data_IF_737909751865
#
_entry.id   IF_737909751865
#
_cell.length_a   1.000
_cell.length_b   1.000
_cell.length_c   1.000
_cell.angle_alpha   90.00
_cell.angle_beta   90.00
_cell.angle_gamma   90.00
#
_symmetry.space_group_name_H-M   'P 1'
#
loop_
_entity.id
_entity.type
_entity.pdbx_description
1 polymer ?
#
# COMPACT_ATOMS: atom_id res chain seq x y z
N UNK A 1 2.12 11.65 8.23
CA UNK A 1 0.94 11.84 8.35
C UNK A 1 0.24 11.94 10.13
N UNK A 2 0.26 12.62 10.64
CA UNK A 2 -0.37 12.25 12.05
C UNK A 2 -1.84 12.70 11.92
N UNK A 3 -2.88 12.05 12.14
CA UNK A 3 -3.85 12.46 12.36
C UNK A 3 -4.85 12.26 13.60
N UNK A 4 -5.46 13.12 14.44
CA UNK A 4 -6.08 13.18 15.31
C UNK A 4 -7.51 12.90 15.31
N UNK A 5 -7.81 12.14 16.49
CA UNK A 5 -9.06 11.76 16.13
C UNK A 5 -10.41 12.62 16.51
N UNK A 6 -9.87 13.89 16.92
CA UNK A 6 -10.78 15.37 16.54
C UNK A 6 -10.45 16.55 15.65
N UNK A 7 -10.76 15.71 14.48
CA UNK A 7 -9.68 16.86 13.52
C UNK A 7 -8.38 17.16 13.87
N UNK A 8 -7.17 16.44 13.74
CA UNK A 8 -6.00 17.02 13.71
C UNK A 8 -5.62 18.07 12.61
N UNK A 9 -4.77 19.03 13.31
CA UNK A 9 -4.59 20.23 12.11
C UNK A 9 -3.85 19.34 10.72
N UNK A 10 -4.03 19.69 9.90
CA UNK A 10 -3.35 19.43 8.36
C UNK A 10 -1.93 20.26 8.77
N UNK A 11 -0.87 19.44 8.11
CA UNK A 11 0.56 20.38 8.43
C UNK A 11 0.26 20.73 6.77
N UNK A 12 1.01 22.13 6.72
CA UNK A 12 1.52 22.73 5.46
C UNK A 12 2.87 23.58 5.82
N UNK A 13 3.68 22.77 5.29
CA UNK A 13 5.21 22.93 5.41
C UNK A 13 5.84 24.20 4.84
N UNK A 14 4.70 24.39 3.71
CA UNK A 14 5.11 25.80 2.73
C UNK A 14 4.64 27.41 3.34
N UNK A 15 3.76 26.89 3.84
CA UNK A 15 2.77 28.07 4.19
C UNK A 15 2.29 28.62 5.85
N UNK A 16 2.89 27.61 6.70
CA UNK A 16 2.99 27.89 8.18
C UNK A 16 4.26 27.12 9.24
N UNK A 17 5.35 27.67 8.88
CA UNK A 17 6.01 26.75 9.42
C UNK A 17 6.45 26.85 10.73
N UNK A 18 5.99 27.85 11.60
CA UNK A 18 5.68 28.66 12.60
C UNK A 18 5.11 29.21 13.05
N UNK A 19 3.88 28.88 13.62
CA UNK A 19 3.45 29.42 14.42
C UNK A 19 3.62 29.73 16.02
N UNK A 20 3.38 30.98 16.26
CA UNK A 20 4.24 31.12 17.47
C UNK A 20 2.48 31.64 18.87
N UNK A 21 1.54 31.01 18.01
CA UNK A 21 0.56 31.00 19.47
C UNK A 21 -0.01 29.76 18.79
N UNK A 22 -0.34 29.14 20.40
CA UNK A 22 -1.23 27.63 20.25
C UNK A 22 -2.46 27.93 19.74
N UNK A 23 -3.25 29.26 19.39
CA UNK A 23 -4.83 29.52 19.56
C UNK A 23 -4.79 30.07 17.85
N UNK A 24 -3.93 29.68 17.13
CA UNK A 24 -4.86 30.04 15.93
C UNK A 24 -4.72 28.88 15.00
N UNK A 25 -5.46 28.23 15.91
CA UNK A 25 -5.76 26.68 15.56
C UNK A 25 -6.72 26.20 14.25
N UNK A 26 -7.13 27.64 13.62
CA UNK A 26 -8.44 26.78 12.52
C UNK A 26 -7.87 26.30 11.35
N UNK A 27 -6.70 26.06 11.10
CA UNK A 27 -6.65 25.36 10.00
C UNK A 27 -4.89 24.31 9.52
N UNK A 28 -4.12 24.97 10.59
CA UNK A 28 -2.58 23.96 10.35
C UNK A 28 -1.81 23.53 11.61
N UNK A 29 -1.31 22.93 12.20
CA UNK A 29 -0.54 22.62 13.02
C UNK A 29 0.53 23.51 13.46
N UNK A 30 1.02 23.82 14.24
CA UNK A 30 1.71 24.81 14.86
C UNK A 30 3.00 24.08 15.13
N UNK A 31 4.35 24.93 14.85
CA UNK A 31 5.38 24.12 15.43
C UNK A 31 5.80 24.70 16.93
N UNK A 32 6.48 24.15 17.88
CA UNK A 32 6.61 22.46 17.67
C UNK A 32 5.53 21.56 17.51
N UNK A 33 5.35 20.36 17.15
CA UNK A 33 4.15 19.33 17.68
C UNK A 33 4.17 19.43 18.69
N UNK A 34 3.54 18.58 19.34
CA UNK A 34 3.36 17.77 20.59
C UNK A 34 2.82 16.39 20.90
N UNK A 35 2.14 15.93 20.14
CA UNK A 35 1.41 14.69 20.09
C UNK A 35 2.56 13.13 19.87
N UNK A 36 2.22 12.40 20.55
CA UNK A 36 3.25 11.22 20.77
C UNK A 36 3.17 10.41 20.21
N UNK A 37 4.50 10.38 19.24
CA UNK A 37 5.00 9.46 18.19
C UNK A 37 5.18 7.97 18.22
N UNK A 38 5.31 7.34 16.70
CA UNK A 38 5.68 6.07 16.72
C UNK A 38 6.96 5.30 17.44
N UNK A 39 7.77 6.08 17.20
CA UNK A 39 9.24 5.91 18.00
C UNK A 39 9.01 6.08 19.53
N UNK A 40 8.46 6.77 19.81
CA UNK A 40 8.22 6.86 21.58
C UNK A 40 7.18 5.49 22.15
N UNK A 41 6.44 4.92 21.44
CA UNK A 41 5.61 4.00 21.76
C UNK A 41 6.31 2.54 21.50
N UNK A 42 7.72 2.68 20.87
CA UNK A 42 8.84 1.87 20.53
C UNK A 42 9.30 1.60 21.61
N UNK A 43 10.28 2.70 22.01
CA UNK A 43 11.03 2.91 23.35
C UNK A 43 9.91 2.56 24.36
N UNK A 44 9.20 2.95 24.71
CA UNK A 44 8.27 2.49 25.95
C UNK A 44 8.29 0.72 25.80
N UNK A 45 8.16 0.23 25.01
CA UNK A 45 7.75 -1.51 24.73
C UNK A 45 9.34 -2.11 24.40
N UNK A 46 10.32 -1.59 24.83
CA UNK A 46 11.80 -1.78 24.49
C UNK A 46 11.90 -2.86 23.27
N UNK A 47 11.35 -1.81 22.44
CA UNK A 47 11.61 -2.36 20.72
C UNK A 47 12.29 -1.27 19.89
N UNK A 48 13.77 -1.95 20.05
CA UNK A 48 14.98 -1.87 19.14
C UNK A 48 14.47 -0.31 17.55
N UNK A 49 14.47 0.53 17.41
CA UNK A 49 14.67 1.14 16.41
C UNK A 49 16.28 2.20 16.12
N UNK A 50 16.26 2.23 14.69
CA UNK A 50 17.08 3.58 14.39
C UNK A 50 16.46 3.76 12.91
N UNK A 51 16.82 5.22 13.07
CA UNK A 51 16.68 6.29 11.58
C UNK A 51 17.79 5.98 11.04
N UNK A 52 18.02 5.34 9.52
CA UNK A 52 19.48 5.60 9.05
C UNK A 52 18.82 6.81 8.01
N UNK A 53 19.78 7.26 8.30
CA UNK A 53 19.71 9.12 7.15
C UNK A 53 20.92 9.66 7.24
N UNK A 54 21.13 10.38 5.70
CA UNK A 54 21.98 11.12 5.70
C UNK A 54 21.76 12.57 5.84
N UNK A 55 22.44 13.68 6.31
CA UNK A 55 22.34 15.16 6.49
C UNK A 55 21.23 15.71 5.49
N UNK A 56 21.30 15.52 4.41
CA UNK A 56 20.22 16.07 3.50
C UNK A 56 19.25 14.92 2.49
N UNK A 57 18.48 15.26 3.64
CA UNK A 57 17.16 13.99 3.76
C UNK A 57 15.90 15.06 3.10
N UNK A 58 15.92 16.19 2.61
CA UNK A 58 14.43 17.11 2.58
C UNK A 58 13.48 17.34 3.10
N UNK A 59 14.18 17.37 4.34
CA UNK A 59 13.16 17.74 5.83
C UNK A 59 12.25 16.34 5.71
N UNK A 60 12.72 15.07 5.11
CA UNK A 60 11.52 13.87 5.01
C UNK A 60 11.44 13.30 6.80
N UNK A 61 12.78 13.84 7.40
CA UNK A 61 12.51 13.40 8.70
C UNK A 61 11.73 14.41 9.74
N UNK A 62 10.38 14.10 9.69
CA UNK A 62 9.41 15.18 10.60
C UNK A 62 9.52 15.48 11.69
N UNK A 63 10.15 14.39 12.57
CA UNK A 63 10.21 14.29 13.72
C UNK A 63 10.88 15.11 14.54
N UNK A 64 11.91 15.93 13.72
CA UNK A 64 13.07 17.11 14.00
C UNK A 64 11.81 18.37 14.11
N UNK A 65 10.64 18.11 14.08
CA UNK A 65 9.25 19.14 13.76
C UNK A 65 9.17 19.09 15.55
N UNK A 66 9.07 17.81 16.10
CA UNK A 66 8.22 17.47 17.39
C UNK A 66 9.06 18.20 18.56
N UNK A 67 7.76 18.65 19.46
CA UNK A 67 9.33 19.60 21.02
C UNK A 67 10.25 18.19 21.50
N UNK A 68 9.49 17.12 21.83
CA UNK A 68 10.07 16.06 22.58
C UNK A 68 11.76 15.31 21.90
N UNK A 69 11.68 15.61 20.86
CA UNK A 69 13.03 14.81 19.87
C UNK A 69 13.61 16.45 19.95
N UNK A 70 13.41 17.39 19.77
CA UNK A 70 13.99 18.70 19.86
C UNK A 70 14.60 18.99 21.62
N UNK A 71 13.68 18.71 22.65
CA UNK A 71 14.71 18.33 23.97
C UNK A 71 15.39 17.12 24.40
N UNK A 72 14.62 16.56 23.48
CA UNK A 72 15.94 15.26 23.46
C UNK A 72 17.30 15.50 23.02
N UNK A 73 17.28 16.06 21.58
CA UNK A 73 18.38 16.26 20.83
C UNK A 73 19.75 17.57 22.09
N UNK A 74 18.77 18.39 22.80
CA UNK A 74 19.75 19.37 23.67
C UNK A 74 20.16 18.20 24.79
N UNK A 75 19.20 17.40 25.32
CA UNK A 75 19.56 16.64 26.36
C UNK A 75 21.00 15.82 26.12
N UNK A 76 20.62 15.22 24.65
CA UNK A 76 21.79 14.30 24.11
C UNK A 76 21.41 12.62 24.76
N UNK A 77 19.63 12.75 24.54
CA UNK A 77 19.11 11.52 24.85
C UNK A 77 18.75 11.03 24.19
N UNK A 78 18.77 9.32 24.45
CA UNK A 78 18.82 8.24 23.52
C UNK A 78 17.59 8.15 22.07
N UNK A 79 16.24 8.63 22.45
CA UNK A 79 15.51 9.01 21.68
C UNK A 79 15.72 10.10 20.23
N UNK A 80 16.34 10.91 20.86
CA UNK A 80 17.13 11.63 19.63
C UNK A 80 18.55 11.03 18.85
N UNK A 81 19.15 10.50 19.61
CA UNK A 81 20.37 9.84 18.64
C UNK A 81 19.73 8.73 17.72
N UNK A 82 18.44 7.92 18.04
CA UNK A 82 18.17 7.34 17.27
C UNK A 82 16.87 7.43 16.39
N UNK A 83 16.62 9.26 16.73
CA UNK A 83 15.31 9.54 15.69
C UNK A 83 15.60 10.54 14.88
N UNK A 84 16.37 11.03 15.48
CA UNK A 84 16.69 12.50 14.48
C UNK A 84 18.35 12.48 14.17
N UNK A 85 19.08 11.53 14.46
CA UNK A 85 20.84 11.41 14.35
C UNK A 85 20.99 11.14 12.80
N UNK A 86 21.95 11.13 12.45
CA UNK A 86 22.34 10.99 10.83
C UNK A 86 23.51 9.95 10.72
N UNK A 87 23.17 8.81 11.23
CA UNK A 87 24.49 7.49 11.15
C UNK A 87 24.31 7.11 9.92
N UNK A 88 24.13 8.04 8.72
CA UNK A 88 24.03 8.23 7.18
C UNK A 88 23.69 6.35 6.51
N UNK A 89 23.31 6.02 5.44
CA UNK A 89 22.95 4.76 4.89
C UNK A 89 24.27 3.97 4.85
N UNK A 90 25.46 4.71 5.13
CA UNK A 90 26.43 3.45 4.98
C UNK A 90 26.63 2.32 6.29
N UNK A 91 26.14 3.38 7.22
CA UNK A 91 25.67 2.27 8.55
C UNK A 91 24.65 1.57 8.53
N UNK A 92 23.53 1.44 7.77
CA UNK A 92 22.13 0.84 7.04
C UNK A 92 22.83 -0.47 6.52
N UNK A 93 23.81 0.24 5.52
CA UNK A 93 24.03 -0.78 5.07
C UNK A 93 25.05 -2.21 5.79
N UNK A 94 26.28 -1.46 6.55
CA UNK A 94 27.10 -2.34 7.68
C UNK A 94 25.85 -3.03 8.23
N UNK A 95 25.23 -2.71 9.17
CA UNK A 95 24.51 -3.52 10.13
C UNK A 95 23.64 -4.65 8.96
N UNK A 96 23.45 -4.25 8.15
CA UNK A 96 22.44 -5.31 7.51
C UNK A 96 22.78 -6.32 7.19
N UNK A 97 24.31 -5.94 6.34
CA UNK A 97 25.55 -7.28 6.25
C UNK A 97 26.01 -8.16 7.39
N UNK A 98 25.74 -7.25 8.66
CA UNK A 98 26.65 -7.79 9.55
C UNK A 98 25.14 -8.38 10.98
N UNK A 99 24.13 -8.47 10.29
CA UNK A 99 22.81 -8.87 11.47
C UNK A 99 22.88 -7.93 12.26
N UNK A 100 23.18 -6.71 12.73
CA UNK A 100 22.88 -5.73 13.81
C UNK A 100 22.08 -4.87 13.20
N UNK A 101 20.89 -4.97 12.40
CA UNK A 101 19.50 -4.36 12.28
C UNK A 101 18.83 -4.37 13.47
N UNK A 102 18.85 -3.20 14.18
CA UNK A 102 17.49 -3.60 15.05
C UNK A 102 15.99 -3.75 14.49
N UNK A 103 15.28 -3.57 15.63
CA UNK A 103 14.32 -4.67 15.35
C UNK A 103 12.88 -3.66 14.46
N UNK A 104 13.20 -2.70 14.45
CA UNK A 104 12.31 -1.37 13.36
C UNK A 104 13.45 -0.77 12.93
N UNK A 105 13.96 -0.69 11.66
CA UNK A 105 14.53 0.32 10.77
C UNK A 105 14.02 0.73 9.77
N UNK A 106 14.05 2.51 9.88
CA UNK A 106 13.45 3.58 9.13
C UNK A 106 14.87 4.11 8.33
N UNK A 107 14.60 3.98 6.72
CA UNK A 107 15.57 4.34 6.29
C UNK A 107 14.66 5.35 5.28
N UNK A 108 15.76 6.83 5.29
CA UNK A 108 15.47 7.74 4.71
C UNK A 108 16.60 8.47 3.58
N UNK A 109 15.97 8.12 2.13
CA UNK A 109 16.94 8.67 0.79
C UNK A 109 17.41 9.95 1.63
N UNK A 110 18.51 10.55 0.82
CA UNK A 110 19.44 12.00 0.46
C UNK A 110 18.35 12.17 -0.30
N UNK A 111 18.33 13.72 -0.36
CA UNK A 111 17.16 14.83 -1.22
C UNK A 111 17.37 14.54 -2.71
N UNK A 112 18.58 14.24 -2.95
CA UNK A 112 19.22 13.86 -4.58
C UNK A 112 18.83 12.33 -4.92
N UNK A 113 18.26 11.31 -4.09
CA UNK A 113 17.66 10.11 -4.23
C UNK A 113 16.30 9.77 -3.86
N UNK A 114 15.22 11.25 -3.95
CA UNK A 114 13.87 11.53 -3.40
C UNK A 114 12.84 10.74 -4.85
N UNK A 115 13.42 10.93 -5.82
CA UNK A 115 12.52 10.79 -6.58
C UNK A 115 11.60 12.31 -6.98
N UNK A 116 11.62 13.03 -5.86
CA UNK A 116 11.20 14.69 -5.90
C UNK A 116 11.51 15.53 -6.91
N UNK A 117 10.99 16.07 -7.70
CA UNK A 117 11.45 16.95 -8.99
C UNK A 117 12.38 17.83 -8.36
N UNK A 118 13.32 18.11 -8.87
CA UNK A 118 14.22 17.80 -10.32
C UNK A 118 15.45 16.74 -9.93
N UNK A 119 14.79 15.69 -9.24
CA UNK A 119 15.70 14.72 -8.95
C UNK A 119 14.79 13.29 -10.04
N UNK A 120 15.21 12.59 -10.56
CA UNK A 120 15.27 11.17 -11.34
C UNK A 120 14.63 10.01 -10.58
N UNK A 121 13.44 9.69 -10.91
CA UNK A 121 13.48 8.40 -10.85
C UNK A 121 14.14 7.22 -10.87
N UNK A 122 15.23 7.41 -11.50
CA UNK A 122 16.47 6.30 -11.81
C UNK A 122 17.53 6.55 -10.24
N UNK A 123 17.27 7.85 -9.87
CA UNK A 123 18.19 7.36 -8.83
C UNK A 123 17.56 7.30 -7.19
N UNK A 124 16.11 7.56 -7.38
CA UNK A 124 15.14 6.44 -6.40
C UNK A 124 15.34 4.64 -6.98
N UNK A 125 15.12 4.44 -8.08
CA UNK A 125 15.53 2.60 -8.35
C UNK A 125 16.76 3.13 -8.30
N UNK A 126 17.51 3.45 -8.21
CA UNK A 126 19.32 3.22 -7.72
C UNK A 126 18.78 2.44 -5.99
N UNK A 127 18.73 3.71 -5.34
CA UNK A 127 18.41 3.44 -3.62
C UNK A 127 17.93 2.53 -4.06
N UNK A 128 16.27 2.06 -4.32
CA UNK A 128 15.39 1.35 -3.88
C UNK A 128 16.28 -0.30 -3.98
N UNK A 129 16.63 -0.07 -5.20
CA UNK A 129 17.50 -1.46 -5.02
C UNK A 129 18.77 -1.97 -4.40
N UNK A 130 19.67 -1.00 -3.99
CA UNK A 130 20.94 -0.88 -2.88
C UNK A 130 20.07 -1.50 -2.04
N UNK A 131 19.26 -0.77 -1.52
CA UNK A 131 18.40 -1.24 -0.09
C UNK A 131 17.94 -2.52 0.12
N UNK A 132 16.87 -2.89 -1.06
CA UNK A 132 16.46 -4.42 -1.18
C UNK A 132 17.75 -5.25 -1.29
N UNK A 133 18.73 -5.07 -2.23
CA UNK A 133 19.62 -6.11 -2.37
C UNK A 133 20.55 -5.99 -0.93
N UNK A 134 20.32 -4.67 0.59
CA UNK A 134 21.53 -5.34 1.69
C UNK A 134 20.72 -6.10 2.42
N UNK A 135 19.40 -5.86 2.25
CA UNK A 135 18.33 -6.35 2.88
C UNK A 135 18.36 -7.80 3.15
N UNK A 136 18.10 -8.62 1.67
CA UNK A 136 17.98 -9.60 1.10
C UNK A 136 19.42 -10.03 1.25
N UNK A 137 20.60 -10.10 1.16
CA UNK A 137 21.89 -10.53 1.62
C UNK A 137 22.46 -10.15 2.90
N UNK A 138 21.85 -9.76 3.67
CA UNK A 138 21.88 -9.59 5.38
C UNK A 138 21.35 -10.90 6.24
N UNK A 139 22.71 -10.66 6.84
CA UNK A 139 22.24 -11.72 7.79
C UNK A 139 20.74 -12.47 8.02
N UNK A 140 19.47 -11.16 8.63
CA UNK A 140 18.33 -11.42 9.12
C UNK A 140 17.84 -11.60 8.00
N UNK A 141 18.30 -11.62 6.73
CA UNK A 141 17.15 -11.93 6.00
C UNK A 141 15.97 -12.79 5.93
N UNK A 142 16.18 -14.17 6.75
CA UNK A 142 14.95 -14.98 6.62
C UNK A 142 13.92 -14.36 7.65
N UNK A 143 14.15 -13.49 8.50
CA UNK A 143 13.17 -12.77 9.53
C UNK A 143 12.76 -11.67 8.91
N UNK A 144 13.14 -10.95 7.57
CA UNK A 144 13.30 -9.64 7.61
C UNK A 144 11.86 -9.73 6.70
N UNK A 145 11.37 -8.20 6.79
CA UNK A 145 9.80 -8.11 6.15
C UNK A 145 10.64 -6.09 5.90
N UNK A 146 11.08 -5.91 4.70
CA UNK A 146 11.09 -4.46 4.16
C UNK A 146 9.69 -4.10 3.45
N UNK A 147 9.45 -2.79 3.84
CA UNK A 147 8.10 -2.54 3.24
C UNK A 147 8.93 -1.23 2.77
N UNK A 148 8.16 -0.55 1.30
CA UNK A 148 8.74 0.26 0.84
C UNK A 148 7.18 1.26 0.41
N UNK A 149 7.19 2.37 0.67
CA UNK A 149 6.34 3.07 0.43
C UNK A 149 6.42 4.55 0.14
N UNK A 150 5.68 5.15 -0.99
CA UNK A 150 6.11 6.74 -1.85
C UNK A 150 5.64 7.37 -0.63
N UNK A 151 6.18 8.52 -0.19
CA UNK A 151 4.72 9.73 0.77
C UNK A 151 4.17 10.38 0.41
N UNK A 152 4.06 10.54 -1.38
CA UNK A 152 3.01 11.27 -1.86
C UNK A 152 2.94 10.57 -3.53
N UNK A 153 2.37 11.36 -4.29
CA UNK A 153 2.33 11.06 -5.74
C UNK A 153 3.04 11.60 -6.60
N UNK A 154 4.35 12.85 -6.10
CA UNK A 154 5.16 13.19 -7.35
C UNK A 154 4.28 14.29 -8.05
N UNK A 155 2.98 14.70 -7.86
CA UNK A 155 2.13 15.41 -8.51
C UNK A 155 1.69 14.94 -9.77
N UNK A 156 1.18 13.31 -9.39
CA UNK A 156 0.74 12.60 -10.77
C UNK A 156 -0.42 12.34 -10.61
N UNK A 157 -1.77 12.26 -11.39
CA UNK A 157 -2.79 11.90 -10.88
C UNK A 157 -2.82 10.92 -10.97
N UNK A 158 -4.48 9.86 -10.27
CA UNK A 158 -4.73 8.71 -10.51
C UNK A 158 -6.39 9.15 -11.34
N UNK A 159 -6.96 7.77 -11.46
CA UNK A 159 -8.73 8.02 -12.28
C UNK A 159 -9.31 7.35 -11.33
N UNK A 160 -8.20 6.49 -9.84
CA UNK A 160 -8.99 6.04 -8.77
C UNK A 160 -9.39 7.14 -7.70
N UNK A 161 -10.73 6.92 -7.12
CA UNK A 161 -11.24 7.99 -6.37
C UNK A 161 -10.91 6.81 -4.95
N UNK A 162 -10.06 7.20 -3.67
CA UNK A 162 -10.00 6.59 -2.55
C UNK A 162 -11.09 6.70 -1.66
N UNK A 163 -10.96 5.35 -0.58
CA UNK A 163 -12.34 5.43 0.19
C UNK A 163 -12.72 6.77 0.77
N UNK A 164 -13.48 7.32 1.11
CA UNK A 164 -13.94 8.78 1.56
C UNK A 164 -14.59 8.56 2.92
N UNK A 165 -14.54 9.05 4.56
CA UNK A 165 -15.30 9.41 5.00
C UNK A 165 -16.54 9.62 5.10
N UNK A 166 -17.45 8.84 5.78
CA UNK A 166 -18.76 9.38 5.74
C UNK A 166 -18.83 11.23 6.70
N UNK A 167 -19.37 12.18 5.95
CA UNK A 167 -19.76 13.50 6.49
C UNK A 167 -19.56 13.78 7.63
N UNK A 168 -18.95 14.14 8.19
CA UNK A 168 -19.11 14.74 10.12
C UNK A 168 -18.12 13.33 10.54
N UNK A 169 -17.16 12.75 10.34
CA UNK A 169 -16.49 11.86 10.28
C UNK A 169 -15.13 12.11 11.30
N UNK A 170 -15.24 12.31 12.91
CA UNK A 170 -14.22 13.09 13.77
C UNK A 170 -12.93 13.05 13.16
N UNK A 171 -12.20 14.07 12.90
CA UNK A 171 -10.70 13.70 12.45
C UNK A 171 -10.73 13.58 10.67
N UNK A 172 -12.03 13.49 9.82
CA UNK A 172 -11.52 13.60 8.73
C UNK A 172 -12.04 14.50 7.52
N UNK A 173 -12.59 15.78 8.18
CA UNK A 173 -13.17 16.49 7.35
C UNK A 173 -12.46 17.95 8.44
N UNK A 174 -12.24 19.02 7.55
CA UNK A 174 -12.28 20.02 7.86
C UNK A 174 -12.97 21.38 6.91
N UNK A 175 -12.57 22.50 7.14
CA UNK A 175 -12.86 23.91 6.49
C UNK A 175 -11.97 24.04 5.40
N UNK A 176 -12.09 24.00 3.90
CA UNK A 176 -11.20 23.98 2.93
C UNK A 176 -10.39 25.56 3.09
N UNK A 177 -8.90 25.29 3.41
CA UNK A 177 -7.83 26.60 3.76
C UNK A 177 -7.88 26.91 2.88
N UNK A 178 -7.98 27.31 1.83
CA UNK A 178 -7.31 27.39 0.59
C UNK A 178 -8.75 28.21 -0.14
N UNK A 179 -10.18 27.55 -0.06
CA UNK A 179 -11.20 28.08 -0.14
C UNK A 179 -12.33 28.13 0.16
N UNK A 180 -12.64 28.70 1.58
CA UNK A 180 -13.76 28.55 2.63
C UNK A 180 -15.16 28.24 2.20
N UNK A 181 -15.33 28.79 0.86
CA UNK A 181 -16.99 28.47 0.27
C UNK A 181 -17.04 27.44 -0.17
N UNK A 182 -15.83 26.23 -0.51
CA UNK A 182 -16.31 24.56 -0.44
C UNK A 182 -16.80 23.95 1.11
N UNK A 183 -17.10 24.78 1.99
CA UNK A 183 -16.93 24.24 3.54
C UNK A 183 -16.10 23.22 4.05
N UNK A 184 -17.07 22.45 4.85
CA UNK A 184 -16.07 21.13 5.02
C UNK A 184 -16.14 20.23 4.18
N UNK A 185 -14.31 19.63 3.81
CA UNK A 185 -14.06 18.54 2.63
C UNK A 185 -13.02 17.70 3.65
N UNK A 186 -13.07 16.87 2.86
CA UNK A 186 -12.38 15.34 3.57
C UNK A 186 -10.86 15.93 3.41
N UNK A 187 -10.36 15.22 4.43
CA UNK A 187 -8.98 15.06 4.49
C UNK A 187 -8.06 14.30 3.72
N UNK A 188 -8.83 13.21 3.59
CA UNK A 188 -8.14 12.10 2.92
C UNK A 188 -8.62 10.63 2.79
N UNK A 189 -8.41 9.59 2.40
CA UNK A 189 -7.02 9.51 1.50
C UNK A 189 -7.20 9.83 0.32
N UNK A 190 -5.72 10.17 0.03
CA UNK A 190 -5.92 10.73 -1.15
C UNK A 190 -5.28 9.57 -2.35
N UNK A 191 -4.91 10.54 -4.11
CA UNK A 191 -3.97 9.17 -4.66
C UNK A 191 -3.79 7.84 -4.29
N UNK A 192 -4.00 7.13 -5.15
CA UNK A 192 -3.17 5.90 -4.62
C UNK A 192 -1.68 6.10 -4.88
N UNK A 193 -0.54 5.53 -4.03
CA UNK A 193 0.80 5.43 -4.06
C UNK A 193 1.39 4.33 -3.97
N UNK A 194 2.51 4.00 -5.34
CA UNK A 194 3.51 3.20 -5.14
C UNK A 194 3.71 2.52 -3.51
N UNK A 195 3.31 1.12 -3.52
CA UNK A 195 3.55 0.70 -2.27
C UNK A 195 4.11 -1.15 -2.49
N UNK A 196 4.98 -1.57 -2.09
CA UNK A 196 5.58 -2.60 -2.16
C UNK A 196 6.06 -3.65 -1.32
N UNK A 197 5.83 -4.92 -0.45
CA UNK A 197 7.06 -5.83 0.63
C UNK A 197 7.60 -6.84 0.04
N UNK A 198 9.22 -6.53 0.52
CA UNK A 198 10.43 -7.38 -0.37
C UNK A 198 10.61 -8.26 1.45
N UNK A 199 10.39 -9.73 1.54
CA UNK A 199 10.48 -10.68 2.23
C UNK A 199 10.48 -12.25 2.38
N UNK A 200 10.87 -13.21 3.02
CA UNK A 200 10.57 -14.59 2.71
C UNK A 200 8.85 -15.15 2.51
N UNK A 201 8.40 -14.09 3.04
CA UNK A 201 6.96 -14.29 2.98
C UNK A 201 5.88 -13.61 2.28
N UNK A 202 6.08 -12.76 1.09
CA UNK A 202 5.84 -12.11 0.43
C UNK A 202 6.10 -12.69 -1.80
N UNK A 203 6.54 -14.12 -1.58
CA UNK A 203 6.95 -14.77 -2.49
C UNK A 203 5.87 -14.94 -3.78
N UNK A 204 6.58 -15.29 -5.02
CA UNK A 204 5.38 -15.52 -6.03
C UNK A 204 4.46 -14.09 -6.68
N UNK A 205 5.26 -12.65 -6.25
CA UNK A 205 4.78 -11.61 -6.61
C UNK A 205 3.77 -10.99 -7.10
N UNK A 206 2.60 -11.59 -6.04
CA UNK A 206 0.97 -11.33 -5.64
C UNK A 206 0.85 -9.50 -5.53
N UNK A 207 -0.64 -9.51 -6.02
CA UNK A 207 -1.27 -8.22 -5.62
C UNK A 207 -2.39 -8.10 -4.21
N UNK A 208 -1.67 -7.25 -3.59
CA UNK A 208 -2.33 -6.79 -1.81
C UNK A 208 -3.97 -6.03 -2.95
N UNK A 209 -4.79 -6.37 -2.51
CA UNK A 209 -5.64 -5.37 -2.63
C UNK A 209 -6.93 -4.90 -1.35
N UNK A 210 -6.30 -5.13 -0.72
CA UNK A 210 -7.22 -4.25 0.71
C UNK A 210 -6.79 -2.74 0.47
N UNK A 211 -7.64 -2.43 1.54
CA UNK A 211 -7.43 -0.44 1.28
C UNK A 211 -6.47 -0.54 2.26
N UNK A 212 -5.48 0.30 1.80
CA UNK A 212 -4.40 0.36 2.62
C UNK A 212 -3.96 1.98 2.75
N UNK A 213 -3.38 2.59 3.33
CA UNK A 213 -2.67 3.99 3.29
C UNK A 213 -1.48 3.85 4.83
N UNK A 214 -0.85 4.82 5.08
CA UNK A 214 0.45 5.27 5.59
C UNK A 214 0.20 4.58 6.84
N UNK A 215 -1.11 4.73 7.35
CA UNK A 215 -1.41 4.15 8.47
C UNK A 215 -1.22 2.71 9.00
N UNK A 216 -1.43 2.10 7.52
CA UNK A 216 -1.64 0.59 7.98
C UNK A 216 -0.17 0.05 8.23
N UNK A 217 0.70 0.41 7.49
CA UNK A 217 2.29 0.38 8.75
C UNK A 217 2.23 0.56 9.88
N UNK A 218 2.20 1.12 10.37
CA UNK A 218 1.37 1.74 11.65
C UNK A 218 0.78 0.08 12.83
N UNK A 219 -0.06 -0.07 11.89
CA UNK A 219 -0.95 -1.27 12.41
C UNK A 219 -0.50 -2.61 12.12
N UNK A 220 0.55 -2.51 11.12
CA UNK A 220 1.09 -3.97 10.70
C UNK A 220 2.17 -3.83 12.08
N UNK A 221 2.96 -2.91 12.35
CA UNK A 221 3.79 -2.65 13.42
C UNK A 221 3.41 -2.80 15.13
N UNK A 222 2.19 -2.62 14.91
CA UNK A 222 1.21 -2.61 16.19
C UNK A 222 1.46 -4.40 16.57
N UNK A 223 0.68 -5.29 15.56
CA UNK A 223 0.34 -6.68 15.03
C UNK A 223 1.68 -7.26 15.29
N UNK A 224 2.57 -7.24 15.24
CA UNK A 224 4.03 -7.67 15.22
C UNK A 224 4.58 -7.54 16.54
N UNK A 225 4.19 -6.46 17.01
CA UNK A 225 4.83 -5.95 18.41
C UNK A 225 4.03 -6.81 19.12
N UNK A 226 2.75 -7.32 19.03
CA UNK A 226 1.90 -7.90 19.91
C UNK A 226 2.51 -9.19 19.61
N UNK A 227 2.61 -9.17 18.33
CA UNK A 227 3.39 -11.28 18.50
C UNK A 227 4.26 -11.75 18.88
N UNK A 228 5.22 -10.59 19.49
CA UNK A 228 6.30 -10.40 20.09
C UNK A 228 5.98 -10.05 21.80
N UNK A 229 4.87 -10.20 21.95
CA UNK A 229 4.59 -9.90 23.42
C UNK A 229 5.25 -8.47 24.05
N UNK A 230 5.10 -7.48 22.61
CA UNK A 230 5.54 -5.89 22.99
C UNK A 230 4.54 -5.10 22.77
N UNK A 231 3.34 -6.02 22.38
CA UNK A 231 2.06 -4.95 21.65
C UNK A 231 1.72 -3.48 22.54
N UNK A 232 1.84 -2.65 21.50
CA UNK A 232 1.06 -1.35 21.85
C UNK A 232 -0.16 -1.11 21.06
N UNK A 233 -0.90 0.44 21.30
CA UNK A 233 -1.81 1.18 20.55
C UNK A 233 -1.55 2.45 20.20
N UNK A 234 -1.42 2.88 18.57
CA UNK A 234 -1.13 4.43 18.40
C UNK A 234 -2.52 4.84 18.55
N UNK A 235 -2.80 5.79 19.60
CA UNK A 235 -4.01 6.27 20.06
C UNK A 235 -4.15 7.57 18.57
N UNK A 236 -3.37 8.51 18.51
CA UNK A 236 -3.31 9.17 17.39
C UNK A 236 -4.22 8.73 16.15
N UNK A 237 -4.28 7.57 15.72
CA UNK A 237 -4.81 7.10 14.52
C UNK A 237 -6.18 6.83 15.03
N UNK A 238 -7.49 7.98 14.20
CA UNK A 238 -8.68 7.76 14.17
C UNK A 238 -9.50 6.42 13.94
N UNK A 239 -10.67 6.12 14.97
CA UNK A 239 -11.27 4.57 14.96
C UNK A 239 -12.05 4.37 13.16
N UNK A 240 -11.93 5.24 12.45
CA UNK A 240 -12.83 5.46 10.81
C UNK A 240 -11.29 4.38 10.43
N UNK A 241 -10.34 5.02 10.21
CA UNK A 241 -8.87 4.40 9.75
C UNK A 241 -8.80 3.27 10.10
N UNK A 242 -8.85 2.96 11.41
CA UNK A 242 -8.57 1.81 11.89
C UNK A 242 -9.29 0.63 11.31
N UNK A 243 -10.80 1.15 11.48
CA UNK A 243 -11.76 -0.25 10.95
C UNK A 243 -11.81 -0.58 9.64
N UNK A 244 -11.23 0.63 8.71
CA UNK A 244 -11.86 0.44 6.87
C UNK A 244 -10.85 0.51 6.41
N UNK A 245 -8.82 0.71 7.11
CA UNK A 245 -7.79 0.17 6.60
C UNK A 245 -7.58 -1.10 7.02
N UNK A 246 -7.08 -1.79 5.60
CA UNK A 246 -5.91 -2.84 6.18
C UNK A 246 -4.80 -2.51 7.41
N UNK A 247 -4.28 -3.60 8.15
CA UNK A 247 -3.11 -3.77 8.91
C UNK A 247 -1.84 -4.79 8.39
N UNK A 248 -2.02 -5.00 6.84
CA UNK A 248 -0.89 -5.46 5.84
C UNK A 248 -0.76 -6.98 6.23
N UNK A 249 -1.02 -7.66 7.34
CA UNK A 249 -0.80 -9.20 7.64
C UNK A 249 -0.99 -9.66 6.39
N UNK A 250 -2.17 -9.69 5.23
CA UNK A 250 -2.72 -10.72 4.76
C UNK A 250 -1.69 -10.47 3.27
N UNK A 251 -0.55 -9.57 3.50
CA UNK A 251 0.52 -10.00 2.26
C UNK A 251 1.53 -10.55 2.63
N UNK A 252 1.22 -11.13 4.08
CA UNK A 252 2.47 -12.13 4.06
C UNK A 252 1.76 -13.80 3.92
N UNK A 253 2.80 -14.94 3.49
CA UNK A 253 2.49 -15.70 3.68
C UNK A 253 3.09 -16.31 4.88
N UNK A 254 2.95 -16.55 5.95
CA UNK A 254 3.53 -17.48 6.99
C UNK A 254 3.92 -18.71 7.17
N UNK A 255 2.98 -19.42 6.30
CA UNK A 255 3.14 -21.05 5.99
C UNK A 255 3.75 -21.42 5.14
N UNK A 256 3.98 -20.02 4.01
CA UNK A 256 5.19 -20.63 3.05
C UNK A 256 7.16 -19.44 3.29
N UNK A 257 7.88 -20.02 3.76
CA UNK A 257 8.94 -19.49 3.72
C UNK A 257 9.67 -19.81 2.62
N UNK A 258 10.26 -18.84 1.78
CA UNK A 258 11.81 -18.97 0.55
C UNK A 258 12.97 -17.56 0.94
N UNK A 259 13.39 -18.19 1.27
CA UNK A 259 14.57 -17.79 1.76
C UNK A 259 15.38 -16.66 0.55
N UNK A 260 15.25 -17.96 -0.62
CA UNK A 260 16.36 -17.82 -1.66
C UNK A 260 16.08 -16.19 -2.03
N UNK A 261 17.24 -15.77 -2.74
CA UNK A 261 17.61 -14.29 -2.76
C UNK A 261 17.59 -14.08 -4.51
N UNK A 262 17.47 -12.75 -5.06
CA UNK A 262 16.97 -12.52 -6.66
C UNK A 262 18.45 -11.53 -6.45
N UNK A 263 19.24 -11.92 -7.34
CA UNK A 263 20.19 -10.28 -8.30
C UNK A 263 19.50 -9.20 -8.71
N UNK A 264 19.32 -8.30 -8.55
CA UNK A 264 18.42 -7.49 -8.85
C UNK A 264 19.57 -6.47 -9.75
N UNK A 265 18.25 -6.60 -11.32
CA UNK A 265 19.31 -5.60 -12.22
C UNK A 265 19.67 -4.36 -11.95
N UNK A 266 20.71 -3.89 -12.53
CA UNK A 266 21.61 -2.62 -12.22
C UNK A 266 20.93 -1.86 -13.01
N UNK A 267 20.96 -0.58 -12.09
CA UNK A 267 20.22 0.95 -12.56
C UNK A 267 21.36 1.14 -13.18
N UNK A 268 21.63 1.29 -14.86
CA UNK A 268 22.57 2.21 -15.29
C UNK A 268 22.18 3.72 -15.13
N UNK A 269 23.63 4.42 -14.75
CA UNK A 269 23.74 5.88 -14.54
C UNK A 269 22.92 6.12 -13.46
N UNK A 270 22.39 5.17 -12.43
CA UNK A 270 21.77 5.73 -11.12
C UNK A 270 22.96 5.85 -10.27
N UNK A 271 22.44 6.83 -9.18
CA UNK A 271 23.38 7.10 -8.33
C UNK A 271 24.72 7.80 -8.57
N UNK A 272 24.84 8.41 -9.52
CA UNK A 272 26.32 9.53 -10.03
C UNK A 272 26.65 10.27 -9.31
N UNK A 273 27.63 10.06 -8.68
CA UNK A 273 28.35 11.21 -8.13
C UNK A 273 28.99 12.28 -8.55
N UNK A 274 29.04 13.46 -8.55
CA UNK A 274 29.76 14.33 -8.81
C UNK A 274 31.12 14.21 -8.13
N UNK A 275 32.45 14.05 -9.09
CA UNK A 275 34.08 14.05 -8.33
C UNK A 275 34.72 14.92 -7.96
N UNK A 276 34.00 16.26 -7.54
CA UNK A 276 34.76 17.50 -6.84
C UNK A 276 33.65 17.31 -5.65
N UNK A 277 32.39 17.09 -5.99
CA UNK A 277 31.47 17.69 -4.41
C UNK A 277 31.26 15.94 -3.65
N UNK A 278 31.57 14.91 -4.55
CA UNK A 278 30.73 13.92 -4.06
C UNK A 278 29.71 13.72 -3.81
N UNK A 279 28.85 14.51 -4.05
CA UNK A 279 26.91 14.83 -4.04
C UNK A 279 26.32 13.76 -5.03
N UNK A 280 25.36 13.48 -5.25
CA UNK A 280 24.37 12.53 -6.13
C UNK A 280 24.44 13.98 -7.13
N UNK A 281 24.18 13.60 -8.70
CA UNK A 281 24.59 14.54 -9.40
C UNK A 281 23.78 14.20 -10.33
N UNK A 282 22.10 13.02 -10.08
CA UNK A 282 21.63 12.83 -11.47
C UNK A 282 20.78 13.90 -12.11
N UNK A 283 20.18 14.66 -11.13
CA UNK A 283 19.43 15.48 -11.67
C UNK A 283 20.10 16.76 -12.65
N UNK A 284 21.71 17.29 -12.43
CA UNK A 284 22.04 18.19 -12.86
C UNK A 284 22.79 17.66 -13.69
N UNK A 285 23.24 16.34 -13.83
CA UNK A 285 23.74 15.58 -15.49
C UNK A 285 22.48 15.35 -16.25
N UNK A 286 21.25 15.43 -15.97
CA UNK A 286 19.82 15.26 -16.71
C UNK A 286 20.00 16.68 -17.05
N UNK A 287 19.45 17.73 -16.62
CA UNK A 287 19.47 18.62 -17.11
C UNK A 287 20.05 19.37 -17.90
N UNK A 288 21.24 19.14 -17.62
CA UNK A 288 22.93 19.48 -18.40
C UNK A 288 22.68 18.91 -19.90
N UNK A 289 22.29 17.49 -19.89
CA UNK A 289 22.56 16.63 -20.85
C UNK A 289 21.18 17.21 -21.78
N UNK A 290 20.11 17.68 -21.48
CA UNK A 290 18.45 17.86 -22.18
C UNK A 290 18.60 19.06 -22.10
N UNK A 291 19.33 20.23 -22.16
CA UNK A 291 18.58 21.40 -21.68
C UNK A 291 18.62 22.40 -23.19
N UNK A 292 18.81 21.82 -24.22
CA UNK A 292 18.58 22.20 -25.28
C UNK A 292 17.66 21.50 -25.97
N UNK A 293 16.87 20.14 -25.26
CA UNK A 293 15.55 19.39 -25.88
C UNK A 293 14.27 20.31 -25.84
N UNK A 294 13.70 20.14 -26.96
CA UNK A 294 12.19 21.03 -26.71
C UNK A 294 11.60 19.98 -25.71
N UNK A 295 10.74 20.70 -24.72
CA UNK A 295 10.17 20.04 -23.66
C UNK A 295 9.18 18.81 -24.59
N UNK A 296 9.12 17.68 -24.93
CA UNK A 296 8.01 16.39 -25.07
C UNK A 296 7.01 16.87 -25.16
N UNK A 297 5.88 17.00 -25.84
CA UNK A 297 4.72 17.19 -26.18
C UNK A 297 3.99 16.36 -25.08
N UNK A 298 3.28 16.94 -24.54
CA UNK A 298 2.66 16.55 -23.55
C UNK A 298 1.23 15.69 -24.04
N UNK A 299 0.88 14.60 -24.13
CA UNK A 299 0.15 14.00 -24.97
C UNK A 299 -1.45 14.10 -24.42
N UNK A 300 -1.91 15.01 -23.78
CA UNK A 300 -3.01 15.37 -23.36
C UNK A 300 -4.38 15.16 -23.99
N UNK A 301 -5.03 14.12 -24.35
CA UNK A 301 -6.14 13.99 -25.02
C UNK A 301 -6.06 13.16 -26.14
N UNK A 302 -4.25 12.63 -26.35
CA UNK A 302 -3.82 12.03 -27.61
C UNK A 302 -3.84 10.54 -26.86
N UNK A 303 -3.88 10.35 -25.96
CA UNK A 303 -3.37 8.79 -25.18
C UNK A 303 -4.74 7.54 -25.91
N UNK A 304 -4.07 6.92 -26.10
CA UNK A 304 -4.93 5.77 -26.31
C UNK A 304 -5.43 4.89 -25.02
N UNK A 305 -6.26 4.87 -24.45
CA UNK A 305 -6.75 4.53 -23.60
C UNK A 305 -5.67 2.28 -23.36
N UNK A 306 -6.36 2.05 -24.53
CA UNK A 306 -6.08 0.89 -24.84
C UNK A 306 -4.46 0.93 -24.84
N UNK A 307 -3.84 1.71 -25.14
CA UNK A 307 -2.69 1.61 -25.32
C UNK A 307 -1.58 1.67 -23.47
N UNK A 308 -2.47 2.66 -22.97
CA UNK A 308 -2.09 3.00 -21.63
C UNK A 308 -2.42 1.63 -20.76
N UNK A 309 -3.49 0.82 -21.39
CA UNK A 309 -3.44 0.09 -20.35
C UNK A 309 -2.65 -1.88 -20.95
N UNK A 310 -1.92 -1.02 -21.86
CA UNK A 310 -1.01 -2.53 -22.36
C UNK A 310 0.04 -2.52 -21.47
N UNK A 311 0.39 -1.82 -20.75
CA UNK A 311 1.80 -1.84 -19.71
C UNK A 311 1.58 -3.12 -18.82
N UNK A 312 0.52 -2.60 -18.62
CA UNK A 312 -0.12 -3.70 -17.55
C UNK A 312 -0.94 -5.00 -17.96
N UNK A 313 -0.44 -5.57 -18.76
CA UNK A 313 -0.69 -7.54 -19.18
C UNK A 313 -0.69 -7.89 -18.32
N UNK A 314 -0.87 -9.28 -18.05
CA UNK A 314 -0.61 -10.18 -17.18
C UNK A 314 -1.62 -10.24 -16.67
N UNK A 315 -1.37 -11.44 -15.63
CA UNK A 315 -1.92 -11.60 -13.89
C UNK A 315 -1.52 -12.24 -13.17
N UNK A 316 -1.97 -11.82 -11.97
CA UNK A 316 -1.29 -11.55 -10.35
C UNK A 316 -1.85 -12.53 -9.58
N UNK A 317 -1.83 -13.63 -8.48
CA UNK A 317 -2.67 -13.97 -7.25
C UNK A 317 -2.88 -12.45 -6.77
N UNK A 318 -3.98 -12.69 -6.55
CA UNK A 318 -4.12 -12.21 -5.38
C UNK A 318 -4.67 -12.21 -3.47
N UNK A 319 -3.81 -10.90 -3.24
CA UNK A 319 -3.73 -11.61 -1.91
C UNK A 319 -4.63 -10.55 -0.73
N UNK A 320 -4.94 -10.68 0.03
CA UNK A 320 -5.80 -9.82 1.66
C UNK A 320 -7.33 -10.33 0.77
N UNK A 321 -8.29 -9.39 1.16
CA UNK A 321 -9.51 -9.12 1.08
C UNK A 321 -9.86 -8.66 -0.35
N UNK A 322 -10.87 -9.10 -1.03
CA UNK A 322 -11.04 -8.31 -2.51
C UNK A 322 -11.31 -6.65 -2.44
N UNK A 323 -10.81 -6.17 -3.42
CA UNK A 323 -11.98 -4.65 -3.64
C UNK A 323 -12.06 -4.96 -4.82
N UNK A 324 -12.98 -3.50 -5.54
CA UNK A 324 -13.95 -3.64 -6.72
C UNK A 324 -12.57 -2.88 -8.03
N UNK A 325 -12.89 -2.72 -9.02
CA UNK A 325 -11.92 -2.12 -10.19
C UNK A 325 -11.11 -3.00 -10.47
N UNK A 326 -11.18 -4.51 -10.72
CA UNK A 326 -10.16 -5.85 -11.17
C UNK A 326 -11.47 -6.53 -11.86
N UNK A 327 -10.52 -6.91 -13.20
CA UNK A 327 -11.19 -8.30 -13.62
C UNK A 327 -10.60 -9.59 -12.76
N UNK A 328 -11.29 -10.11 -12.21
CA UNK A 328 -11.11 -11.84 -11.58
C UNK A 328 -11.57 -12.87 -12.35
N UNK A 329 -10.32 -14.01 -12.02
CA UNK A 329 -10.38 -15.40 -12.06
C UNK A 329 -10.49 -16.23 -11.02
N UNK A 330 -11.62 -17.15 -10.65
CA UNK A 330 -11.40 -17.46 -9.56
C UNK A 330 -11.14 -18.97 -9.71
N UNK A 331 -10.49 -19.70 -9.37
CA UNK A 331 -9.77 -21.03 -9.46
C UNK A 331 -10.20 -21.92 -8.41
N UNK A 332 -10.04 -23.33 -8.34
CA UNK A 332 -10.14 -24.27 -7.50
C UNK A 332 -9.59 -25.89 -8.04
N UNK A 333 -9.28 -26.69 -7.51
CA UNK A 333 -9.59 -27.84 -8.16
C UNK A 333 -8.84 -28.21 -10.05
N UNK A 334 -7.75 -27.41 -10.29
CA UNK A 334 -7.24 -27.30 -11.91
C UNK A 334 -8.70 -26.64 -12.81
N UNK A 335 -9.94 -25.92 -11.86
CA UNK A 335 -10.89 -25.43 -12.81
C UNK A 335 -10.63 -24.20 -12.40
N UNK A 336 -11.68 -23.08 -13.28
CA UNK A 336 -11.76 -21.96 -12.81
C UNK A 336 -13.60 -21.53 -13.16
N UNK A 337 -13.93 -20.90 -12.39
CA UNK A 337 -15.29 -20.55 -12.84
C UNK A 337 -15.68 -19.74 -14.04
N UNK A 338 -16.65 -20.03 -14.76
CA UNK A 338 -17.02 -19.81 -16.00
C UNK A 338 -18.52 -19.22 -16.24
N UNK A 339 -18.62 -18.26 -17.40
CA UNK A 339 -20.03 -17.94 -17.83
C UNK A 339 -19.64 -17.96 -19.30
N UNK A 340 -19.29 -19.41 -19.59
CA UNK A 340 -19.47 -19.33 -21.16
C UNK A 340 -21.03 -19.84 -21.63
N UNK A 341 -21.68 -20.46 -20.83
CA UNK A 341 -23.62 -21.08 -21.28
C UNK A 341 -23.94 -19.78 -21.13
N UNK A 342 -23.69 -18.58 -20.76
CA UNK A 342 -24.67 -17.24 -20.68
C UNK A 342 -26.31 -17.76 -20.13
N UNK A 343 -26.09 -18.62 -19.09
CA UNK A 343 -27.04 -19.07 -18.65
C UNK A 343 -27.32 -19.28 -16.88
N UNK A 344 -26.25 -19.99 -16.89
CA UNK A 344 -25.77 -20.46 -15.57
C UNK A 344 -24.36 -20.35 -15.28
N UNK A 345 -24.18 -19.99 -14.14
CA UNK A 345 -22.55 -20.21 -13.48
C UNK A 345 -22.15 -21.76 -13.50
N UNK A 346 -20.84 -21.42 -14.51
CA UNK A 346 -20.63 -22.94 -14.60
C UNK A 346 -19.08 -23.09 -14.42
N UNK A 347 -18.75 -24.20 -14.57
CA UNK A 347 -16.62 -23.84 -14.76
C UNK A 347 -16.21 -24.66 -16.23
N UNK A 348 -15.04 -24.03 -16.30
CA UNK A 348 -13.91 -24.87 -17.55
C UNK A 348 -12.37 -25.18 -16.88
N UNK A 349 -11.48 -25.51 -17.60
CA UNK A 349 -10.23 -25.85 -17.19
C UNK A 349 -9.87 -24.67 -16.83
N UNK A 350 -9.05 -24.59 -15.68
CA UNK A 350 -8.32 -23.64 -15.23
C UNK A 350 -6.98 -23.10 -16.54
N UNK A 351 -6.62 -21.78 -16.92
CA UNK A 351 -5.99 -21.74 -18.17
C UNK A 351 -4.34 -21.06 -17.23
N UNK A 352 -3.51 -21.55 -18.21
CA UNK A 352 -2.03 -20.64 -17.85
C UNK A 352 -1.77 -19.06 -17.49
N UNK A 353 -2.95 -18.62 -18.71
CA UNK A 353 -2.89 -17.66 -18.41
C UNK A 353 -3.90 -16.58 -18.00
N UNK A 354 -4.62 -17.29 -17.52
CA UNK A 354 -6.22 -16.60 -16.93
C UNK A 354 -6.65 -15.71 -17.56
N UNK A 355 -6.65 -15.76 -19.63
CA UNK A 355 -7.08 -14.45 -20.21
C UNK A 355 -8.29 -14.92 -20.82
N UNK A 356 -8.86 -16.28 -20.56
CA UNK A 356 -10.06 -16.74 -21.78
C UNK A 356 -11.24 -15.37 -20.85
N UNK A 357 -11.90 -14.74 -21.72
CA UNK A 357 -12.79 -13.71 -21.66
C UNK A 357 -14.14 -14.26 -20.48
N UNK A 358 -14.46 -15.73 -20.52
CA UNK A 358 -15.47 -16.29 -19.77
C UNK A 358 -15.05 -16.67 -19.09
N UNK A 359 -13.79 -16.73 -18.47
CA UNK A 359 -13.17 -17.22 -17.13
C UNK A 359 -13.50 -15.60 -15.92
N UNK A 360 -13.45 -14.07 -16.74
CA UNK A 360 -13.64 -13.01 -15.82
C UNK A 360 -14.34 -12.76 -15.36
N UNK A 361 -14.79 -12.09 -14.10
CA UNK A 361 -15.67 -11.42 -13.76
C UNK A 361 -15.48 -9.90 -12.78
N UNK A 362 -16.44 -9.42 -12.57
CA UNK A 362 -15.99 -8.22 -11.83
C UNK A 362 -17.09 -8.33 -10.30
N UNK A 363 -16.51 -7.64 -9.27
CA UNK A 363 -17.28 -7.59 -8.20
C UNK A 363 -17.66 -5.98 -7.96
N UNK A 364 -18.93 -6.06 -7.47
CA UNK A 364 -19.43 -4.87 -6.78
C UNK A 364 -19.34 -4.61 -5.48
N UNK A 365 -18.91 -3.44 -4.71
CA UNK A 365 -19.46 -3.28 -3.72
C UNK A 365 -20.98 -3.74 -2.94
N UNK A 366 -21.28 -4.49 -1.71
CA UNK A 366 -22.61 -3.77 -0.99
C UNK A 366 -22.46 -3.53 -0.27
N UNK A 367 -22.53 -2.64 0.61
CA UNK A 367 -22.45 -2.08 2.08
C UNK A 367 -21.21 -1.27 2.28
N UNK A 368 -20.62 -1.45 3.65
CA UNK A 368 -19.31 -0.88 3.76
C UNK A 368 -18.09 -1.95 3.33
N UNK A 369 -17.48 -1.01 2.78
CA UNK A 369 -16.23 -1.97 2.83
C UNK A 369 -15.69 -3.01 3.39
N UNK A 370 -15.65 -2.89 4.46
CA UNK A 370 -15.32 -3.54 5.81
C UNK A 370 -15.95 -5.04 5.92
N UNK A 371 -17.50 -5.01 4.90
CA UNK A 371 -18.57 -6.43 4.86
C UNK A 371 -17.91 -6.95 3.99
N UNK A 372 -16.99 -7.02 3.44
CA UNK A 372 -16.76 -7.68 1.99
C UNK A 372 -17.91 -8.57 1.46
N UNK A 373 -18.40 -7.54 0.89
CA UNK A 373 -19.76 -8.31 0.38
C UNK A 373 -20.06 -8.00 -1.10
N UNK A 374 -20.13 -8.65 -1.68
CA UNK A 374 -20.39 -8.15 -3.08
C UNK A 374 -21.22 -8.43 -3.80
N UNK A 375 -21.70 -8.18 -5.00
CA UNK A 375 -22.34 -8.82 -6.79
C UNK A 375 -21.38 -9.34 -7.37
N UNK A 376 -21.33 -10.61 -7.82
CA UNK A 376 -20.52 -11.22 -8.96
C UNK A 376 -21.32 -10.80 -9.92
N UNK A 377 -20.20 -10.10 -11.13
CA UNK A 377 -21.02 -10.10 -12.30
C UNK A 377 -20.05 -10.60 -13.53
N UNK A 378 -20.30 -10.63 -14.67
CA UNK A 378 -19.62 -11.39 -15.60
C UNK A 378 -18.81 -10.65 -16.52
N UNK A 379 -17.95 -11.09 -16.90
CA UNK A 379 -17.27 -9.92 -18.06
C UNK A 379 -17.38 -10.18 -19.31
N UNK A 380 -17.59 -8.90 -20.18
CA UNK A 380 -18.13 -8.97 -21.76
C UNK A 380 -19.20 -8.04 -22.18
N UNK A 381 -19.67 -7.98 -23.37
CA UNK A 381 -20.91 -7.28 -23.51
C UNK A 381 -22.00 -7.23 -22.94
N UNK A 382 -22.39 -8.56 -22.92
CA UNK A 382 -23.95 -8.92 -21.94
C UNK A 382 -23.49 -8.72 -20.64
N UNK A 383 -23.28 -8.22 -19.49
CA UNK A 383 -23.07 -8.22 -18.00
C UNK A 383 -23.79 -8.77 -17.68
N UNK A 384 -24.06 -9.65 -17.01
CA UNK A 384 -24.85 -10.35 -16.08
C UNK A 384 -24.39 -10.55 -14.91
N UNK A 385 -25.26 -10.46 -13.64
CA UNK A 385 -25.05 -10.95 -12.27
C UNK A 385 -25.03 -12.64 -11.49
N UNK A 386 -24.72 -12.90 -11.19
CA UNK A 386 -24.79 -14.28 -10.24
C UNK A 386 -26.01 -14.32 -9.36
N UNK A 387 -27.09 -15.22 -9.42
CA UNK A 387 -28.70 -14.96 -8.99
C UNK A 387 -27.95 -16.35 -7.94
N UNK A 388 -28.83 -16.20 -6.22
CA UNK A 388 -28.73 -17.24 -5.32
C UNK A 388 -28.93 -18.31 -6.17
N UNK A 389 -29.28 -19.18 -7.06
CA UNK A 389 -29.65 -19.78 -7.91
C UNK A 389 -28.35 -20.31 -8.54
N UNK A 390 -27.49 -19.64 -8.53
CA UNK A 390 -26.07 -19.72 -9.68
C UNK A 390 -26.71 -19.30 -10.99
N UNK A 391 -27.85 -19.17 -11.27
CA UNK A 391 -28.36 -18.61 -12.57
C UNK A 391 -27.52 -17.21 -13.09
N UNK A 392 -27.38 -16.79 -14.13
CA UNK A 392 -26.69 -15.51 -14.75
C UNK A 392 -28.34 -14.67 -15.35
N UNK A 393 -28.52 -13.85 -14.32
CA UNK A 393 -29.44 -13.02 -14.70
C UNK A 393 -29.22 -11.30 -15.15
N UNK A 394 -29.47 -10.57 -16.35
CA UNK A 394 -29.24 -9.00 -16.40
C UNK A 394 -30.23 -8.17 -15.44
N UNK A 395 -31.19 -8.41 -14.53
CA UNK A 395 -31.34 -7.92 -13.50
C UNK A 395 -30.59 -7.69 -12.10
N UNK A 396 -30.63 -6.28 -11.55
CA UNK A 396 -29.56 -6.50 -10.64
C UNK A 396 -30.29 -6.37 -9.56
N UNK A 397 -31.10 -6.65 -9.31
CA UNK A 397 -32.48 -7.12 -8.06
C UNK A 397 -32.36 -8.55 -7.89
N UNK A 398 -32.47 -9.10 -8.72
CA UNK A 398 -32.02 -10.86 -8.57
C UNK A 398 -30.44 -11.31 -8.19
N UNK A 399 -29.68 -10.12 -8.23
CA UNK A 399 -28.05 -10.35 -8.01
C UNK A 399 -28.03 -10.96 -6.69
N UNK A 400 -27.37 -11.97 -6.54
CA UNK A 400 -26.94 -12.89 -5.08
C UNK A 400 -26.04 -11.05 -4.40
N UNK A 401 -26.04 -11.46 -3.32
CA UNK A 401 -24.70 -10.84 -2.02
C UNK A 401 -23.88 -11.86 -1.63
N UNK A 402 -22.28 -11.86 -2.19
CA UNK A 402 -21.63 -13.07 -1.73
C UNK A 402 -20.53 -12.45 -0.77
N UNK A 403 -20.44 -12.73 0.56
CA UNK A 403 -19.14 -12.39 1.35
C UNK A 403 -17.97 -13.00 0.51
N UNK A 404 -16.71 -11.85 0.16
CA UNK A 404 -15.64 -12.65 0.01
C UNK A 404 -14.80 -12.82 0.57
N UNK A 405 -14.16 -13.66 1.29
CA UNK A 405 -13.20 -13.58 2.59
C UNK A 405 -11.95 -14.06 2.27
N UNK A 406 -10.66 -13.21 2.45
CA UNK A 406 -9.09 -14.20 2.63
C UNK A 406 -9.25 -15.11 4.01
N UNK A 407 -8.94 -16.21 3.70
CA UNK A 407 -8.55 -17.91 4.51
C UNK A 407 -7.53 -17.28 5.16
N UNK A 408 -6.85 -16.62 4.88
CA UNK A 408 -5.15 -16.16 5.41
C UNK A 408 -4.02 -16.97 4.86
N UNK A 409 -3.12 -16.41 5.05
CA UNK A 409 -1.64 -17.47 5.03
C UNK A 409 -1.54 -18.19 3.46
N UNK A 410 -2.02 -17.14 2.59
CA UNK A 410 -1.97 -17.31 1.10
C UNK A 410 -3.06 -18.61 0.69
N UNK A 411 -4.04 -18.88 1.34
CA UNK A 411 -5.04 -20.13 1.23
C UNK A 411 -6.03 -19.50 0.26
N UNK A 412 -6.07 -18.64 -0.26
CA UNK A 412 -6.98 -18.36 -0.64
C UNK A 412 -8.40 -17.72 -0.63
N UNK A 413 -9.79 -17.92 -0.94
CA UNK A 413 -10.75 -17.05 -0.44
C UNK A 413 -12.13 -17.95 -0.56
N UNK A 414 -12.71 -17.76 0.19
CA UNK A 414 -13.98 -18.19 0.72
C UNK A 414 -14.88 -17.73 0.27
N UNK A 415 -16.29 -18.20 -0.90
CA UNK A 415 -17.06 -17.15 -0.93
C UNK A 415 -18.31 -17.83 -0.30
N UNK A 416 -19.40 -16.89 0.38
CA UNK A 416 -20.25 -16.83 0.86
C UNK A 416 -21.19 -16.54 0.57
N UNK A 417 -22.48 -16.95 -0.17
CA UNK A 417 -24.17 -16.50 0.17
C UNK A 417 -24.57 -16.24 1.48
N UNK A 418 -24.64 -14.34 1.76
CA UNK A 418 -24.92 -13.70 2.27
C UNK A 418 -26.49 -14.48 2.66
N UNK A 419 -27.87 -14.55 2.16
CA UNK A 419 -28.81 -15.06 2.45
C UNK A 419 -28.72 -16.53 2.99
N UNK A 420 -28.65 -17.55 2.17
CA UNK A 420 -28.54 -18.95 2.72
C UNK A 420 -27.55 -19.50 3.80
N UNK A 421 -26.31 -18.70 4.19
CA UNK A 421 -25.07 -18.93 4.97
C UNK A 421 -24.68 -20.13 3.81
N UNK A 422 -24.61 -20.55 2.63
CA UNK A 422 -23.75 -21.27 1.94
C UNK A 422 -22.53 -21.57 1.09
N UNK A 423 -21.93 -21.90 1.35
CA UNK A 423 -20.34 -21.65 0.46
C UNK A 423 -20.61 -22.19 -0.79
N UNK A 424 -19.81 -21.25 -1.99
CA UNK A 424 -19.66 -21.76 -3.50
C UNK A 424 -18.63 -22.79 -3.14
N UNK A 425 -18.67 -23.59 -3.74
CA UNK A 425 -17.94 -24.79 -4.77
C UNK A 425 -17.73 -25.01 -5.75
N UNK A 426 -16.52 -25.66 -6.00
CA UNK A 426 -16.27 -25.98 -7.11
C UNK A 426 -15.29 -27.63 -7.16
N UNK A 427 -16.54 -28.60 -7.91
CA UNK A 427 -15.75 -29.86 -7.76
C UNK A 427 -14.41 -29.81 -8.78
N UNK A 428 -13.34 -31.02 -8.58
CA UNK A 428 -13.04 -31.12 -9.42
C UNK A 428 -13.21 -31.96 -10.70
N UNK A 429 -15.30 -32.23 -11.43
CA UNK A 429 -15.59 -32.48 -12.07
C UNK A 429 -16.13 -31.41 -12.54
N UNK A 430 -15.77 -30.12 -12.25
CA UNK A 430 -16.74 -28.58 -12.93
C UNK A 430 -17.71 -28.61 -12.14
N UNK A 431 -18.14 -29.21 -11.21
CA UNK A 431 -19.65 -29.12 -10.80
C UNK A 431 -19.73 -27.69 -10.16
N UNK A 432 -20.53 -26.81 -10.04
CA UNK A 432 -20.59 -25.49 -9.46
C UNK A 432 -21.81 -25.45 -8.66
N UNK A 433 -21.87 -25.42 -6.96
CA UNK A 433 -22.35 -25.73 -6.17
C UNK A 433 -22.60 -24.92 -4.61
N UNK A 434 -23.73 -24.90 -4.08
CA UNK A 434 -23.64 -24.28 -3.20
C UNK A 434 -23.73 -25.30 -1.84
N UNK A 435 -22.69 -25.11 -0.91
CA UNK A 435 -22.77 -26.16 0.19
C UNK A 435 -22.22 -25.28 1.61
N UNK A 436 -22.88 -26.29 2.52
CA UNK A 436 -23.36 -25.87 4.05
C UNK A 436 -21.24 -25.68 4.71
N UNK A 437 -20.86 -26.35 4.11
CA UNK A 437 -19.47 -26.61 4.82
C UNK A 437 -18.67 -27.72 4.04
N UNK A 438 -17.54 -27.45 4.50
CA UNK A 438 -16.65 -27.78 3.75
C UNK A 438 -16.47 -27.56 1.75
N UNK A 439 -16.77 -26.48 1.47
CA UNK A 439 -16.50 -26.11 0.18
C UNK A 439 -15.19 -25.30 -0.16
N UNK A 440 -15.09 -25.65 -1.56
CA UNK A 440 -13.76 -24.77 -2.07
C UNK A 440 -13.22 -23.77 -1.51
N UNK A 441 -12.10 -23.35 -1.56
CA UNK A 441 -10.97 -22.15 -1.31
C UNK A 441 -10.44 -22.12 -2.63
N UNK A 442 -10.92 -20.92 -3.33
CA UNK A 442 -10.67 -20.21 -4.43
C UNK A 442 -9.36 -19.38 -4.18
N UNK A 443 -8.31 -20.06 -5.23
CA UNK A 443 -7.38 -18.96 -6.28
C UNK A 443 -7.83 -18.07 -6.85
N UNK A 444 -7.69 -16.86 -5.96
CA UNK A 444 -8.35 -15.80 -7.28
C UNK A 444 -7.17 -15.19 -8.18
N UNK A 445 -6.77 -14.67 -9.12
CA UNK A 445 -6.04 -14.12 -10.10
C UNK A 445 -6.74 -12.32 -10.17
N UNK A 446 -5.92 -11.29 -10.17
CA UNK A 446 -6.18 -10.12 -11.14
C UNK A 446 -5.59 -10.70 -12.32
N UNK A 447 -6.45 -9.58 -13.15
CA UNK A 447 -6.40 -9.83 -14.55
C UNK A 447 -6.19 -8.61 -15.48
N UNK A 448 -5.19 -8.26 -15.99
CA UNK A 448 -5.19 -6.98 -16.67
C UNK A 448 -4.87 -7.63 -18.23
N UNK A 449 -5.92 -6.59 -19.63
CA UNK A 449 -5.76 -7.48 -20.94
C UNK A 449 -4.59 -7.38 -21.42
#
# INVERSE_FOLDING_TARGET
MCIRDRGGPVIDNSNNPWCLKADNNDLFSCRPLRWKTVPEYLMEKNITFQFYQDFDNFDDDTLVQFEQYRKAAKNKEELAARAVGFPGLKKFYEDAKNGNLPEVSYIVAPMQLSEHPPYTPRDGAWIQRKVAQAVMTGKNWDSTALLVSYDETGGWADHVVGPIPPKGTPGEYLIDPYNKSLGEVPIGPGFRLPFYTISPFTRNGGVFTEHAAHESQIFFLEEWAKAHGKGFHVKEVNPWRRKHLSNLVNMFDFSSKDTSTLELAEVKNGGQKDPITNLYSGATLCGYRFRNDVQPKVPYGQQNETDALRVERGYKPVRGHLTEGRYLVFEANNKALSHSDGSKLGAEDAQKYHNGKNLKFIIHSKGSPSDYRFNIKTFGNVKKFVSESLDLTSNKDDAAVFEIKDAGNGKGHKITNVKSRKELNLGSDGTVSMKEHGATTFKVFSVTF
#
